data_IF_360054759508
#
_entry.id   IF_360054759508
#
_cell.length_a   1.000
_cell.length_b   1.000
_cell.length_c   1.000
_cell.angle_alpha   90.00
_cell.angle_beta   90.00
_cell.angle_gamma   90.00
#
_symmetry.space_group_name_H-M   'P 1'
#
loop_
_entity.id
_entity.type
_entity.pdbx_description
1 polymer ?
#
# COMPACT_ATOMS: atom_id res chain seq x y z
N UNK A 1 -9.73 -2.59 -8.85
CA UNK A 1 -9.59 -2.41 -7.02
C UNK A 1 -8.38 -2.02 -7.00
N UNK A 2 -7.53 -2.92 -7.57
CA UNK A 2 -5.73 -2.89 -7.58
C UNK A 2 -5.33 -1.32 -7.12
N UNK A 3 -6.19 -0.79 -7.92
CA UNK A 3 -5.50 1.11 -8.34
C UNK A 3 -5.68 2.13 -6.78
N UNK A 4 -7.28 1.61 -6.79
CA UNK A 4 -8.04 2.42 -5.33
C UNK A 4 -7.08 1.57 -3.97
N UNK A 5 -6.38 0.26 -3.96
CA UNK A 5 -5.42 -0.40 -3.12
C UNK A 5 -4.32 0.21 -3.50
N UNK A 6 -3.64 0.50 -4.47
CA UNK A 6 -2.26 1.28 -4.41
C UNK A 6 -2.41 2.13 -3.96
N UNK A 7 -3.25 3.33 -4.86
CA UNK A 7 -3.35 4.74 -4.78
C UNK A 7 -3.98 5.75 -3.49
N UNK A 8 -5.04 4.25 -2.65
CA UNK A 8 -5.85 5.09 -1.75
C UNK A 8 -6.90 5.94 -1.83
N UNK A 9 -7.08 6.18 -3.02
CA UNK A 9 -8.50 7.04 -3.61
C UNK A 9 -9.21 5.98 -4.06
N UNK A 10 -10.56 6.45 -4.04
CA UNK A 10 -11.64 5.63 -4.68
C UNK A 10 -11.36 6.03 -6.18
N UNK A 11 -11.19 4.46 -6.71
CA UNK A 11 -11.16 4.26 -8.04
C UNK A 11 -12.15 5.69 -9.26
N UNK A 12 -13.27 5.22 -8.69
CA UNK A 12 -14.03 6.63 -9.73
C UNK A 12 -13.49 7.76 -9.38
N UNK A 13 -13.10 8.33 -8.14
CA UNK A 13 -12.25 9.69 -8.29
C UNK A 13 -11.08 9.70 -9.32
N UNK A 14 -10.36 7.97 -9.47
CA UNK A 14 -9.28 8.53 -10.27
C UNK A 14 -9.65 8.12 -11.51
N UNK A 15 -10.46 7.96 -12.12
CA UNK A 15 -11.72 7.56 -13.56
C UNK A 15 -11.75 9.23 -14.07
N UNK A 16 -12.68 9.61 -12.83
CA UNK A 16 -13.30 11.03 -13.00
C UNK A 16 -12.39 12.33 -13.08
N UNK A 17 -11.24 11.96 -12.34
CA UNK A 17 -9.60 13.02 -12.75
C UNK A 17 -9.03 12.74 -14.44
N UNK A 18 -9.34 11.67 -14.44
CA UNK A 18 -8.04 11.10 -15.57
C UNK A 18 -9.17 11.51 -16.60
N UNK A 19 -10.69 11.33 -17.00
CA UNK A 19 -11.57 12.38 -17.89
C UNK A 19 -11.15 13.45 -18.17
N UNK A 20 -10.95 14.28 -17.06
CA UNK A 20 -11.35 15.51 -16.76
C UNK A 20 -10.33 16.02 -17.78
N UNK A 21 -8.70 15.34 -16.85
CA UNK A 21 -7.25 15.62 -17.36
C UNK A 21 -7.62 15.39 -19.05
N UNK A 22 -7.66 14.47 -19.61
CA UNK A 22 -7.47 13.99 -21.04
C UNK A 22 -8.40 15.09 -21.88
N UNK A 23 -9.27 16.04 -21.27
CA UNK A 23 -10.36 16.24 -22.02
C UNK A 23 -10.91 15.54 -22.83
N UNK A 24 -11.48 14.06 -22.31
CA UNK A 24 -12.57 12.97 -22.75
C UNK A 24 -12.04 12.56 -23.86
N UNK A 25 -10.22 12.52 -23.92
CA UNK A 25 -9.65 11.79 -24.99
C UNK A 25 -9.63 13.01 -26.12
N UNK A 26 -9.54 14.10 -25.83
CA UNK A 26 -9.67 15.11 -27.08
C UNK A 26 -8.26 15.81 -26.89
N UNK A 27 -7.53 15.63 -25.77
CA UNK A 27 -6.51 16.55 -25.62
C UNK A 27 -5.19 15.37 -25.85
N UNK A 28 -4.50 15.10 -27.04
CA UNK A 28 -3.37 14.37 -27.66
C UNK A 28 -2.91 12.93 -27.00
N UNK A 29 -3.46 11.95 -26.63
CA UNK A 29 -3.35 10.82 -25.95
C UNK A 29 -2.04 9.94 -26.81
N UNK A 30 -1.02 9.81 -26.31
CA UNK A 30 0.22 8.90 -26.81
C UNK A 30 -0.45 7.52 -26.40
N UNK A 31 0.03 7.32 -27.65
CA UNK A 31 -0.61 5.56 -27.54
C UNK A 31 0.94 4.58 -27.63
N UNK A 32 1.97 5.46 -27.28
CA UNK A 32 3.37 4.62 -27.20
C UNK A 32 3.65 3.69 -25.73
N UNK A 33 4.03 2.48 -25.96
CA UNK A 33 4.51 1.34 -24.45
C UNK A 33 5.29 2.58 -23.79
N UNK A 34 4.63 2.16 -22.82
CA UNK A 34 5.32 2.90 -21.44
C UNK A 34 4.53 4.48 -21.06
N UNK A 35 3.56 4.65 -21.41
CA UNK A 35 2.37 5.64 -21.53
C UNK A 35 1.52 5.16 -19.93
N UNK A 36 1.18 6.25 -18.92
CA UNK A 36 0.26 5.81 -18.27
C UNK A 36 -1.12 5.42 -18.56
N UNK A 37 -1.80 4.69 -18.26
CA UNK A 37 -3.33 4.25 -18.20
C UNK A 37 -4.41 5.80 -19.31
N UNK A 38 -3.98 6.09 -18.58
CA UNK A 38 -4.51 7.80 -19.19
C UNK A 38 -4.33 8.27 -20.55
N UNK A 39 -3.21 7.60 -21.16
CA UNK A 39 -2.23 8.17 -22.21
C UNK A 39 -1.46 9.43 -21.93
N UNK A 40 -1.38 9.55 -20.91
CA UNK A 40 -0.28 11.03 -20.29
C UNK A 40 1.19 10.47 -20.62
N UNK A 41 2.03 11.27 -21.37
CA UNK A 41 2.82 11.30 -21.10
C UNK A 41 2.97 13.00 -20.61
N UNK A 42 3.25 13.33 -19.14
CA UNK A 42 2.65 14.20 -18.65
C UNK A 42 2.85 16.01 -19.35
N UNK A 43 1.93 16.78 -19.93
CA UNK A 43 2.30 18.21 -19.97
C UNK A 43 3.65 18.72 -21.21
N UNK A 44 4.16 17.62 -21.90
CA UNK A 44 5.15 17.78 -22.74
C UNK A 44 4.43 17.28 -23.47
N UNK A 45 5.22 18.25 -25.28
CA UNK A 45 4.70 17.72 -26.28
C UNK A 45 6.34 16.76 -26.58
N UNK A 46 6.87 16.60 -25.43
CA UNK A 46 7.61 14.78 -26.18
C UNK A 46 7.46 13.88 -25.99
N UNK A 47 7.54 12.97 -26.89
CA UNK A 47 6.93 11.63 -26.95
C UNK A 47 8.10 10.82 -25.30
N UNK A 48 9.37 11.06 -25.67
CA UNK A 48 9.93 10.77 -24.73
C UNK A 48 10.10 10.30 -23.12
N UNK A 49 9.42 11.58 -22.42
CA UNK A 49 8.85 11.33 -21.23
C UNK A 49 7.95 10.27 -20.85
N UNK A 50 6.95 9.46 -21.17
CA UNK A 50 6.25 8.79 -21.17
C UNK A 50 6.61 7.68 -20.12
N UNK A 51 7.83 7.18 -19.81
CA UNK A 51 8.66 6.48 -18.44
C UNK A 51 8.89 7.17 -17.43
N UNK A 52 8.66 8.67 -17.74
CA UNK A 52 8.68 9.47 -16.21
C UNK A 52 7.39 9.76 -15.47
N UNK A 53 6.40 9.11 -16.22
CA UNK A 53 4.92 9.47 -15.72
C UNK A 53 4.03 8.15 -16.04
N UNK A 54 4.63 7.23 -15.99
CA UNK A 54 3.79 5.58 -15.81
C UNK A 54 2.76 5.35 -14.81
N UNK A 55 2.44 4.12 -14.72
CA UNK A 55 0.95 4.38 -13.91
C UNK A 55 1.27 4.31 -12.30
N UNK A 56 2.38 4.06 -12.18
CA UNK A 56 2.77 4.28 -10.31
C UNK A 56 2.55 5.62 -10.38
N UNK A 57 3.80 6.28 -10.95
CA UNK A 57 4.20 7.68 -10.81
C UNK A 57 2.28 8.54 -10.88
N UNK A 58 1.60 8.30 -11.49
CA UNK A 58 0.27 9.03 -12.93
C UNK A 58 -0.61 8.74 -11.61
N UNK A 59 -0.81 7.44 -10.54
CA UNK A 59 -1.63 6.93 -10.11
C UNK A 59 -1.53 6.68 -8.65
N UNK A 60 -0.24 6.58 -8.50
CA UNK A 60 0.32 6.24 -6.55
C UNK A 60 1.34 7.59 -6.48
N UNK A 61 2.03 8.29 -6.93
CA UNK A 61 2.52 9.31 -7.30
C UNK A 61 1.84 10.59 -7.53
N UNK A 62 1.12 10.88 -7.69
CA UNK A 62 -0.08 11.45 -7.53
C UNK A 62 -1.07 11.79 -6.72
N UNK A 63 -1.01 10.72 -5.73
CA UNK A 63 -2.17 10.31 -4.90
C UNK A 63 -1.25 10.46 -3.66
N UNK A 64 0.22 10.19 -3.31
CA UNK A 64 0.69 10.21 -2.54
C UNK A 64 1.01 11.56 -2.15
N UNK A 65 1.43 12.46 -3.19
CA UNK A 65 2.22 13.74 -3.07
C UNK A 65 0.77 14.96 -3.52
N UNK A 66 0.37 14.79 -4.19
CA UNK A 66 -0.71 15.67 -4.52
C UNK A 66 -1.73 15.62 -4.03
N UNK A 67 -2.44 14.71 -3.33
CA UNK A 67 -3.59 14.20 -3.00
C UNK A 67 -3.10 14.09 -0.90
N UNK A 68 -2.56 13.52 -0.73
CA UNK A 68 -1.79 13.30 0.59
C UNK A 68 -1.43 13.93 1.59
N UNK A 69 -0.08 14.16 0.71
CA UNK A 69 0.87 15.11 1.08
C UNK A 69 0.64 16.31 1.48
N UNK A 70 -0.47 16.75 0.03
CA UNK A 70 -0.67 18.50 -0.21
C UNK A 70 -2.09 18.46 0.53
N UNK A 71 -2.45 17.39 1.05
CA UNK A 71 -4.13 17.21 1.78
C UNK A 71 -4.75 18.28 0.57
N UNK A 72 -5.19 17.72 -0.20
CA UNK A 72 -6.26 17.81 -1.44
C UNK A 72 -7.27 16.95 -1.55
N UNK A 73 -7.74 16.44 -0.13
CA UNK A 73 -8.32 15.35 -0.04
C UNK A 73 -9.82 15.47 -0.55
N UNK A 74 -10.36 16.37 -1.11
CA UNK A 74 -11.40 16.69 -1.56
C UNK A 74 -11.91 17.96 -2.60
N UNK A 75 -12.59 17.71 -3.29
CA UNK A 75 -13.15 18.65 -4.46
C UNK A 75 -12.72 20.30 -4.17
N UNK A 76 -13.41 20.17 -3.13
CA UNK A 76 -14.09 21.36 -2.08
C UNK A 76 -12.73 21.90 -1.63
N UNK A 77 -11.67 21.06 -1.12
CA UNK A 77 -10.63 21.63 -0.41
C UNK A 77 -9.96 22.18 -1.91
N UNK A 78 -9.83 21.34 -2.89
CA UNK A 78 -9.14 21.70 -3.99
C UNK A 78 -9.57 23.30 -4.35
N UNK A 79 -10.88 23.27 -4.60
CA UNK A 79 -11.55 24.75 -4.97
C UNK A 79 -11.11 25.84 -4.27
N UNK A 80 -11.54 25.33 -3.16
CA UNK A 80 -11.04 26.80 -2.09
C UNK A 80 -9.96 26.79 -2.03
N UNK A 81 -8.55 25.70 -2.25
CA UNK A 81 -7.11 26.26 -2.17
C UNK A 81 -6.63 26.98 -3.27
N UNK A 82 -7.28 26.50 -4.49
CA UNK A 82 -7.01 27.38 -5.62
C UNK A 82 -7.42 28.92 -5.58
N UNK A 83 -8.65 29.25 -4.79
CA UNK A 83 -9.13 30.45 -4.32
C UNK A 83 -8.01 31.12 -2.98
N UNK A 84 -7.83 30.65 -2.50
CA UNK A 84 -6.44 31.39 -1.52
C UNK A 84 -5.33 30.88 -2.21
N UNK A 85 -4.78 30.24 -3.07
CA UNK A 85 -3.49 30.41 -3.90
C UNK A 85 -3.88 32.28 -4.45
N UNK A 86 -4.71 31.86 -5.33
CA UNK A 86 -5.01 33.27 -6.39
C UNK A 86 -5.02 34.65 -5.66
N UNK A 87 -5.32 34.30 -4.36
CA UNK A 87 -5.78 35.88 -3.30
C UNK A 87 -4.24 35.65 -2.49
N UNK A 88 -3.43 34.84 -2.87
CA UNK A 88 -2.13 35.20 -2.14
C UNK A 88 -2.22 34.56 -0.53
N UNK A 89 -3.08 33.84 -0.43
CA UNK A 89 -3.47 33.87 1.12
C UNK A 89 -3.30 32.14 1.54
N UNK A 90 -3.20 31.28 0.74
CA UNK A 90 -2.41 29.97 0.96
C UNK A 90 -1.23 29.77 2.19
N UNK A 91 -1.43 29.33 2.98
CA UNK A 91 -0.19 28.87 3.69
C UNK A 91 0.45 27.25 2.78
N UNK A 92 1.22 27.38 2.44
CA UNK A 92 1.55 25.92 1.50
C UNK A 92 2.30 25.34 2.93
N UNK A 93 3.17 25.95 3.96
CA UNK A 93 3.43 24.93 4.91
C UNK A 93 2.61 24.23 5.95
N UNK A 94 0.94 24.82 5.65
CA UNK A 94 0.45 24.16 6.88
C UNK A 94 -1.05 23.44 5.89
N UNK A 95 -1.41 24.13 4.88
CA UNK A 95 -2.42 23.77 4.44
C UNK A 95 -1.80 22.63 2.91
N UNK A 96 -0.41 22.61 2.52
CA UNK A 96 0.10 22.28 1.45
C UNK A 96 -0.16 22.73 0.32
N UNK A 97 0.59 22.74 -0.92
CA UNK A 97 0.53 22.66 -1.92
C UNK A 97 -1.09 22.83 -2.97
N UNK A 98 -1.45 23.60 -3.73
CA UNK A 98 -2.81 22.96 -4.63
C UNK A 98 -2.61 22.43 -5.96
N UNK A 99 -3.54 21.62 -6.11
CA UNK A 99 -3.40 20.78 -7.61
C UNK A 99 -3.96 21.32 -8.52
N UNK A 100 -4.82 22.65 -8.85
CA UNK A 100 -4.40 23.22 -10.06
C UNK A 100 -5.17 24.81 -9.25
N UNK A 101 -4.98 25.43 -10.03
CA UNK A 101 -5.01 27.10 -9.99
C UNK A 101 -6.57 27.18 -10.29
N UNK A 102 -7.08 26.71 -11.24
CA UNK A 102 -8.48 27.38 -11.33
C UNK A 102 -9.11 27.50 -10.48
N UNK A 103 -9.75 28.85 -10.60
CA UNK A 103 -10.85 29.11 -9.83
C UNK A 103 -12.25 29.38 -10.14
N UNK A 104 -12.20 28.59 -11.30
CA UNK A 104 -13.87 28.50 -11.90
C UNK A 104 -15.05 27.40 -10.97
N UNK A 105 -14.04 26.75 -10.28
CA UNK A 105 -14.91 25.79 -9.80
C UNK A 105 -14.40 24.26 -10.49
N UNK A 106 -13.53 24.22 -10.82
CA UNK A 106 -13.27 22.58 -11.24
C UNK A 106 -13.50 21.24 -10.80
N UNK A 107 -13.12 21.67 -9.39
CA UNK A 107 -13.30 20.54 -8.25
C UNK A 107 -15.12 20.37 -8.45
N UNK A 108 -15.76 21.11 -8.86
CA UNK A 108 -17.16 21.06 -8.54
C UNK A 108 -18.08 20.50 -10.17
N UNK A 109 -16.68 20.90 -11.32
CA UNK A 109 -16.93 19.86 -12.67
C UNK A 109 -16.71 18.27 -12.36
N UNK A 110 -15.67 18.26 -11.85
CA UNK A 110 -15.24 17.20 -11.43
C UNK A 110 -16.01 16.14 -10.92
N UNK A 111 -16.59 16.94 -9.66
CA UNK A 111 -17.50 15.99 -8.74
C UNK A 111 -18.82 15.27 -9.57
N UNK A 112 -19.37 16.72 -10.38
CA UNK A 112 -20.50 16.27 -10.74
C UNK A 112 -20.49 15.08 -11.74
N UNK A 113 -19.27 15.20 -12.70
CA UNK A 113 -18.30 13.76 -13.59
C UNK A 113 -18.37 12.60 -12.54
N UNK A 114 -17.88 12.26 -11.78
CA UNK A 114 -17.68 11.26 -10.70
C UNK A 114 -19.22 11.05 -10.58
N UNK A 115 -20.17 11.76 -10.31
CA UNK A 115 -21.49 11.48 -9.77
C UNK A 115 -22.26 11.07 -10.65
N UNK A 116 -21.71 11.33 -12.31
CA UNK A 116 -22.59 10.49 -13.62
C UNK A 116 -21.69 9.29 -13.98
N UNK A 117 -20.39 8.93 -13.38
CA UNK A 117 -20.16 7.98 -13.45
C UNK A 117 -20.74 6.78 -12.61
N UNK A 118 -20.80 7.04 -10.86
CA UNK A 118 -21.25 6.42 -10.00
C UNK A 118 -23.20 6.06 -11.05
N UNK A 119 -23.70 7.14 -11.47
CA UNK A 119 -25.26 6.61 -11.55
C UNK A 119 -25.05 5.83 -13.12
N UNK A 120 -24.06 6.09 -13.69
CA UNK A 120 -23.75 5.29 -14.85
C UNK A 120 -23.30 3.76 -14.49
N UNK A 121 -22.30 3.42 -13.63
CA UNK A 121 -22.22 1.87 -13.53
C UNK A 121 -23.33 1.37 -12.38
N UNK A 122 -24.16 2.13 -11.69
CA UNK A 122 -25.73 1.57 -10.69
C UNK A 122 -26.25 1.19 -11.97
N UNK A 123 -26.70 2.08 -13.19
CA UNK A 123 -27.61 1.67 -13.80
C UNK A 123 -27.29 0.78 -14.77
N UNK A 124 -26.07 0.39 -14.96
CA UNK A 124 -25.39 -0.95 -16.01
C UNK A 124 -25.17 -2.57 -15.18
N UNK A 125 -25.83 -2.41 -14.08
CA UNK A 125 -25.28 -3.78 -12.97
C UNK A 125 -24.80 -3.17 -12.06
N UNK A 126 -24.13 -2.07 -11.62
CA UNK A 126 -23.06 -1.80 -10.64
C UNK A 126 -21.44 -2.16 -10.64
N UNK A 127 -20.92 -1.61 -10.14
CA UNK A 127 -19.80 -2.59 -9.94
C UNK A 127 -19.51 -3.67 -9.96
N UNK A 128 -18.78 -4.81 -10.60
CA UNK A 128 -19.07 -5.73 -10.77
C UNK A 128 -18.00 -6.44 -9.04
N UNK A 129 -18.64 -7.34 -8.39
CA UNK A 129 -17.16 -7.74 -7.21
C UNK A 129 -16.13 -7.92 -7.98
N UNK A 130 -14.93 -7.15 -7.51
CA UNK A 130 -13.49 -7.18 -8.33
C UNK A 130 -13.51 -9.12 -7.94
N UNK A 131 -12.87 -9.54 -9.32
CA UNK A 131 -12.39 -11.15 -9.55
C UNK A 131 -11.82 -10.84 -8.28
N UNK A 132 -12.23 -12.15 -7.89
CA UNK A 132 -11.55 -13.11 -7.01
C UNK A 132 -10.42 -13.73 -7.66
N UNK A 133 -9.16 -12.52 -6.89
CA UNK A 133 -8.08 -12.48 -7.07
C UNK A 133 -7.44 -13.98 -7.86
N UNK A 134 -7.43 -13.89 -8.99
CA UNK A 134 -6.67 -15.16 -9.53
C UNK A 134 -5.23 -15.11 -8.35
N UNK A 135 -5.02 -16.21 -7.55
CA UNK A 135 -3.58 -16.75 -7.51
C UNK A 135 -2.46 -16.16 -8.63
N UNK A 136 -1.50 -15.27 -8.26
CA UNK A 136 -0.76 -14.53 -9.11
C UNK A 136 -0.08 -15.97 -9.57
N UNK A 137 -0.37 -16.32 -10.39
CA UNK A 137 0.57 -16.56 -11.43
C UNK A 137 2.27 -16.03 -11.80
N UNK A 138 3.38 -16.32 -10.89
CA UNK A 138 4.69 -16.24 -11.14
C UNK A 138 5.50 -15.09 -10.13
N UNK A 139 6.34 -15.91 -9.74
CA UNK A 139 7.67 -16.71 -10.09
C UNK A 139 8.21 -17.28 -8.84
N UNK A 140 9.02 -18.56 -8.81
CA UNK A 140 9.15 -18.91 -7.84
C UNK A 140 11.04 -18.43 -7.47
N UNK A 141 10.91 -17.53 -6.79
CA UNK A 141 12.12 -17.78 -5.66
C UNK A 141 11.81 -17.49 -4.57
N UNK A 142 11.85 -18.32 -3.33
CA UNK A 142 11.87 -18.48 -2.03
C UNK A 142 11.26 -17.88 -1.43
N UNK A 143 10.41 -16.41 -1.59
CA UNK A 143 9.95 -15.55 -1.23
C UNK A 143 8.66 -15.27 -0.69
N UNK A 144 7.95 -16.29 -0.51
CA UNK A 144 6.46 -16.68 -0.45
C UNK A 144 5.38 -15.51 -1.99
N UNK A 145 4.40 -16.13 -1.46
CA UNK A 145 3.30 -14.97 -2.83
C UNK A 145 2.88 -13.75 -1.86
N UNK A 146 3.56 -12.90 -2.17
CA UNK A 146 3.18 -11.40 -1.64
C UNK A 146 1.61 -10.92 -1.97
N UNK A 147 0.30 -10.30 -1.14
CA UNK A 147 -0.58 -9.42 -1.18
C UNK A 147 -0.36 -8.22 -0.67
N UNK A 148 -1.39 -7.33 -1.46
CA UNK A 148 -1.80 -6.32 -0.71
C UNK A 148 -2.83 -6.20 0.46
N UNK A 149 -3.54 -7.54 0.53
CA UNK A 149 -4.33 -7.72 1.01
C UNK A 149 -4.31 -9.41 1.87
N UNK A 150 -5.79 -9.74 3.04
CA UNK A 150 -5.46 -10.76 3.36
C UNK A 150 -5.81 -12.00 1.91
N UNK A 151 -5.00 -13.02 1.32
CA UNK A 151 -4.96 -13.66 0.61
C UNK A 151 -6.30 -14.68 0.49
N UNK A 152 -6.82 -15.15 -0.62
CA UNK A 152 -7.88 -15.99 -0.84
C UNK A 152 -7.80 -17.70 0.13
N UNK A 153 -8.90 -17.43 0.90
CA UNK A 153 -8.80 -18.47 1.87
C UNK A 153 -8.06 -18.86 3.14
N UNK A 154 -7.48 -17.51 3.29
CA UNK A 154 -6.91 -16.98 4.74
C UNK A 154 -7.87 -16.05 5.23
N UNK A 155 -7.29 -16.04 6.72
CA UNK A 155 -8.50 -15.05 7.43
C UNK A 155 -7.14 -14.33 8.62
N UNK A 156 -7.62 -13.11 9.36
CA UNK A 156 -6.74 -12.54 10.16
C UNK A 156 -7.80 -12.87 11.71
N UNK A 157 -7.53 -13.41 12.46
CA UNK A 157 -7.69 -13.40 14.03
C UNK A 157 -8.66 -12.18 14.38
N UNK A 158 -7.91 -10.63 14.33
CA UNK A 158 -7.51 -9.52 14.56
C UNK A 158 -7.47 -8.40 13.03
N UNK A 159 -8.61 -7.90 12.72
CA UNK A 159 -8.19 -6.62 11.69
C UNK A 159 -6.62 -5.85 12.25
N UNK A 160 -6.31 -5.67 11.35
CA UNK A 160 -4.60 -4.88 11.75
C UNK A 160 -5.43 -3.20 11.73
N UNK A 161 -5.08 -2.83 12.66
CA UNK A 161 -5.12 -0.91 12.68
C UNK A 161 -3.85 -0.69 13.76
N UNK A 162 -3.02 0.42 12.63
CA UNK A 162 -1.84 0.38 12.64
C UNK A 162 -1.52 2.36 13.41
N UNK A 163 -2.83 2.69 13.76
CA UNK A 163 -3.10 4.00 14.18
C UNK A 163 -2.63 3.83 16.06
N UNK A 164 -2.97 2.91 16.40
CA UNK A 164 -1.90 3.06 17.76
C UNK A 164 -1.03 2.74 18.26
N UNK A 165 -0.21 2.32 16.89
CA UNK A 165 1.12 1.68 17.52
C UNK A 165 2.41 2.75 17.99
N UNK A 166 3.39 2.27 18.47
CA UNK A 166 4.03 3.29 19.47
C UNK A 166 5.05 2.63 18.43
N UNK A 167 6.22 4.09 17.89
CA UNK A 167 7.59 4.05 17.54
C UNK A 167 8.85 4.19 18.87
N UNK A 168 8.26 4.02 19.22
CA UNK A 168 9.71 4.68 20.78
C UNK A 168 10.92 3.70 20.52
N UNK A 169 10.51 2.18 20.47
CA UNK A 169 12.14 1.17 21.04
C UNK A 169 12.43 0.67 19.45
N UNK A 170 11.36 0.83 18.34
CA UNK A 170 11.35 0.57 17.15
C UNK A 170 11.02 1.62 15.89
N UNK A 171 11.50 2.07 15.38
CA UNK A 171 11.41 3.39 14.17
C UNK A 171 10.22 2.80 13.34
N UNK A 172 8.87 4.02 13.19
CA UNK A 172 7.83 4.10 12.49
C UNK A 172 7.89 3.10 11.28
N UNK A 173 6.98 1.94 11.07
CA UNK A 173 6.81 1.52 9.53
C UNK A 173 7.68 0.47 9.21
N UNK A 174 8.91 0.34 10.29
CA UNK A 174 9.71 -1.01 10.19
C UNK A 174 9.16 -2.13 10.10
N UNK A 175 9.83 -3.48 9.77
CA UNK A 175 9.38 -4.78 9.73
C UNK A 175 9.53 -5.19 11.39
N UNK A 176 10.13 -4.79 12.17
CA UNK A 176 9.95 -4.87 13.69
C UNK A 176 9.33 -4.24 14.10
N UNK A 177 9.11 -2.55 14.26
CA UNK A 177 7.80 -1.84 14.82
C UNK A 177 6.45 -2.55 14.72
N UNK A 178 6.20 -2.95 13.56
CA UNK A 178 5.23 -3.93 13.03
C UNK A 178 4.65 -5.03 13.78
N UNK A 179 5.62 -5.65 14.10
CA UNK A 179 5.86 -7.13 14.69
C UNK A 179 5.70 -6.91 16.09
N UNK A 180 6.16 -5.97 17.01
CA UNK A 180 6.08 -5.12 18.13
C UNK A 180 5.10 -5.14 18.66
N UNK A 181 4.44 -4.12 17.87
CA UNK A 181 3.38 -4.06 18.00
C UNK A 181 1.82 -4.93 17.76
N UNK A 182 1.82 -5.60 16.46
CA UNK A 182 0.93 -6.58 16.18
C UNK A 182 0.84 -7.27 17.46
N UNK A 183 1.84 -7.61 17.44
CA UNK A 183 1.88 -9.10 18.75
C UNK A 183 1.51 -8.65 19.85
N UNK A 184 1.06 -7.45 21.01
CA UNK A 184 0.58 -6.95 21.80
C UNK A 184 -0.82 -6.70 21.88
N UNK A 185 -1.65 -6.88 20.31
CA UNK A 185 -3.17 -7.01 20.41
C UNK A 185 -3.08 -8.73 20.57
N UNK A 186 -2.36 -9.47 20.84
CA UNK A 186 -2.50 -10.94 21.25
C UNK A 186 -2.04 -11.07 22.72
N UNK A 187 -2.46 -9.80 23.07
CA UNK A 187 -1.69 -10.09 24.68
C UNK A 187 0.17 -10.59 25.10
N UNK A 188 0.68 -10.43 23.64
CA UNK A 188 2.33 -11.02 23.33
C UNK A 188 3.04 -9.91 23.44
N UNK A 189 4.16 -10.28 24.13
CA UNK A 189 5.36 -9.33 24.66
C UNK A 189 6.53 -9.53 23.87
N UNK A 190 7.08 -8.40 22.85
CA UNK A 190 8.83 -9.04 22.61
C UNK A 190 9.01 -7.88 23.68
N UNK A 191 10.71 -8.34 23.97
CA UNK A 191 11.51 -6.85 23.79
C UNK A 191 11.58 -5.94 22.84
N UNK A 192 11.96 -4.51 23.69
CA UNK A 192 12.12 -3.69 23.08
C UNK A 192 13.39 -3.38 22.05
N UNK A 193 14.02 -3.89 22.58
CA UNK A 193 15.65 -3.83 21.96
C UNK A 193 16.16 -5.18 21.52
N UNK A 194 15.39 -5.87 20.55
CA UNK A 194 15.47 -7.51 19.62
C UNK A 194 17.02 -6.61 18.73
N UNK A 195 17.03 -5.41 18.40
CA UNK A 195 17.72 -5.23 16.93
C UNK A 195 17.23 -5.54 15.61
N UNK A 196 17.53 -5.92 14.38
CA UNK A 196 17.20 -5.91 13.28
C UNK A 196 16.30 -7.29 13.16
N UNK A 197 15.52 -7.68 12.34
CA UNK A 197 14.66 -8.33 12.34
C UNK A 197 15.24 -9.63 12.22
N UNK A 198 16.15 -9.89 10.82
CA UNK A 198 17.03 -11.44 10.95
C UNK A 198 17.44 -11.42 12.64
N UNK A 199 17.84 -10.76 13.48
CA UNK A 199 18.14 -10.99 14.58
C UNK A 199 17.41 -11.27 15.65
N UNK A 200 16.38 -11.21 15.50
CA UNK A 200 15.38 -11.64 16.50
C UNK A 200 15.68 -12.86 16.99
N UNK A 201 15.87 -14.17 15.70
CA UNK A 201 16.15 -14.98 16.74
C UNK A 201 17.18 -15.96 17.11
N UNK A 202 18.18 -14.61 17.32
CA UNK A 202 19.28 -14.58 18.70
C UNK A 202 18.81 -14.19 19.56
N UNK A 203 17.63 -13.58 19.98
CA UNK A 203 17.60 -12.48 20.81
C UNK A 203 17.81 -13.44 22.53
N UNK A 204 18.53 -13.23 23.45
CA UNK A 204 18.86 -13.94 24.48
C UNK A 204 17.72 -14.10 25.49
N UNK A 205 16.81 -15.11 25.77
CA UNK A 205 15.79 -15.43 26.57
C UNK A 205 14.18 -15.54 26.07
N UNK A 206 14.34 -15.66 24.90
CA UNK A 206 13.51 -15.90 23.56
C UNK A 206 13.35 -17.57 23.44
N UNK A 207 12.36 -18.35 23.33
CA UNK A 207 12.37 -19.47 22.86
C UNK A 207 11.88 -19.66 21.09
N UNK A 208 13.02 -20.35 20.65
CA UNK A 208 12.61 -20.60 19.50
C UNK A 208 12.27 -21.87 18.54
N UNK A 209 11.71 -21.99 17.34
CA UNK A 209 11.20 -23.29 16.79
C UNK A 209 11.03 -23.22 15.46
N UNK A 210 11.17 -24.03 14.69
CA UNK A 210 11.18 -24.50 13.18
C UNK A 210 9.64 -24.84 12.56
N UNK A 211 8.51 -25.24 13.84
CA UNK A 211 7.35 -25.70 13.71
C UNK A 211 6.73 -24.32 13.62
N UNK A 212 5.87 -23.97 13.05
CA UNK A 212 5.14 -22.69 12.09
C UNK A 212 4.02 -22.55 13.34
N UNK A 213 3.94 -21.41 14.42
CA UNK A 213 2.94 -21.76 14.66
C UNK A 213 2.25 -19.81 15.02
N UNK A 214 0.59 -20.10 14.79
CA UNK A 214 -0.23 -18.44 15.19
C UNK A 214 0.24 -17.68 16.37
N UNK A 215 0.70 -16.72 16.08
CA UNK A 215 1.19 -15.36 16.83
C UNK A 215 2.17 -15.58 16.72
N UNK A 216 3.36 -16.20 16.23
CA UNK A 216 5.02 -16.15 16.78
C UNK A 216 5.17 -15.27 15.77
N UNK A 217 6.28 -14.38 15.84
CA UNK A 217 7.10 -13.24 15.02
C UNK A 217 7.58 -14.83 14.14
N UNK A 218 8.03 -14.52 13.04
CA UNK A 218 9.02 -15.21 11.85
C UNK A 218 10.31 -14.56 11.32
N UNK A 219 11.65 -15.09 11.79
CA UNK A 219 12.65 -14.20 11.92
C UNK A 219 13.62 -14.44 10.24
N UNK A 220 13.89 -13.60 9.77
CA UNK A 220 14.49 -13.79 8.42
C UNK A 220 15.66 -13.65 8.14
N UNK A 221 16.90 -14.70 8.39
CA UNK A 221 17.99 -14.32 8.10
C UNK A 221 18.32 -13.19 7.04
N UNK A 222 19.53 -12.46 7.00
CA UNK A 222 19.74 -11.93 5.78
C UNK A 222 19.57 -12.59 4.56
N UNK A 223 19.11 -11.85 3.20
CA UNK A 223 18.99 -12.66 2.06
C UNK A 223 18.05 -13.81 1.75
N UNK A 224 17.41 -14.02 2.60
CA UNK A 224 16.72 -15.27 2.81
C UNK A 224 15.27 -15.03 2.67
N UNK A 225 14.32 -16.22 1.80
CA UNK A 225 13.21 -15.48 1.19
C UNK A 225 12.81 -13.67 1.05
N UNK A 226 13.58 -13.10 0.18
CA UNK A 226 13.69 -11.96 0.00
C UNK A 226 13.75 -10.87 0.87
N UNK A 227 14.00 -11.10 1.95
CA UNK A 227 14.83 -10.45 3.36
C UNK A 227 15.55 -9.48 2.67
N UNK A 228 15.87 -7.99 3.39
CA UNK A 228 17.19 -7.59 3.23
C UNK A 228 18.45 -7.99 3.40
N UNK A 229 19.68 -8.18 2.37
CA UNK A 229 20.69 -8.79 2.81
C UNK A 229 21.73 -8.25 3.64
N UNK A 230 21.23 -7.19 4.50
CA UNK A 230 22.02 -6.59 5.37
C UNK A 230 21.19 -6.42 6.85
N UNK A 231 20.21 -6.47 7.11
CA UNK A 231 19.33 -6.45 8.52
C UNK A 231 18.35 -7.76 8.32
N UNK A 232 18.41 -8.61 7.33
CA UNK A 232 16.90 -9.57 7.31
C UNK A 232 16.00 -9.12 7.83
N UNK A 233 15.03 -9.76 7.90
CA UNK A 233 13.20 -9.39 7.83
C UNK A 233 12.25 -9.91 9.55
N UNK A 234 11.63 -9.49 9.81
CA UNK A 234 10.69 -10.28 10.61
C UNK A 234 9.19 -9.73 10.49
N UNK A 235 8.58 -10.51 10.12
CA UNK A 235 7.04 -10.80 10.33
C UNK A 235 6.24 -11.54 11.41
N UNK A 236 4.93 -11.71 11.36
CA UNK A 236 4.18 -11.67 12.43
C UNK A 236 3.11 -13.05 12.02
N UNK A 237 3.42 -14.45 12.21
CA UNK A 237 2.25 -15.07 11.87
C UNK A 237 0.81 -15.11 12.01
N UNK A 238 0.07 -14.66 11.06
CA UNK A 238 -1.05 -14.65 11.53
C UNK A 238 -2.07 -16.22 11.39
N UNK A 239 -1.71 -17.07 10.38
CA UNK A 239 -2.88 -17.98 10.23
C UNK A 239 -1.69 -19.54 9.83
N UNK A 240 -1.99 -20.43 10.57
CA UNK A 240 -0.96 -21.93 10.29
C UNK A 240 -2.36 -22.36 9.72
N UNK A 241 -2.11 -23.02 8.36
CA UNK A 241 -3.49 -23.85 8.10
C UNK A 241 -2.99 -25.59 8.20
N UNK A 242 -3.83 -26.42 8.27
CA UNK A 242 -4.04 -27.94 8.64
C UNK A 242 -3.14 -28.67 7.62
N UNK A 243 -2.46 -27.78 6.48
CA UNK A 243 -1.80 -28.44 5.10
C UNK A 243 -0.37 -27.93 5.82
N UNK A 244 -0.06 -27.08 6.79
CA UNK A 244 0.77 -26.63 7.26
C UNK A 244 1.35 -25.26 6.25
N UNK A 245 0.80 -24.90 5.09
CA UNK A 245 0.99 -23.82 4.79
C UNK A 245 0.36 -22.29 6.06
N UNK A 246 1.36 -21.00 5.88
CA UNK A 246 1.05 -20.34 6.70
C UNK A 246 0.88 -18.60 5.89
N UNK A 247 -0.02 -17.84 6.64
CA UNK A 247 -0.08 -16.80 6.14
C UNK A 247 0.67 -15.52 7.47
N UNK A 248 1.58 -14.82 6.63
CA UNK A 248 2.07 -13.55 7.34
C UNK A 248 1.63 -11.98 7.03
N UNK A 249 1.94 -11.35 7.80
CA UNK A 249 1.54 -10.21 8.37
C UNK A 249 3.14 -9.44 8.41
N UNK A 250 3.55 -8.34 7.81
CA UNK A 250 4.59 -7.11 7.64
C UNK A 250 4.60 -6.60 7.35
N UNK A 251 5.45 -5.23 7.64
CA UNK A 251 6.25 -3.87 7.25
C UNK A 251 7.09 -3.91 6.94
N UNK A 252 6.98 -2.63 5.80
CA UNK A 252 8.50 -2.34 4.84
C UNK A 252 8.94 -3.39 4.07
N UNK A 253 8.41 -4.49 3.64
CA UNK A 253 8.52 -5.27 2.63
C UNK A 253 7.83 -4.56 0.66
N UNK A 254 6.56 -4.05 1.25
CA UNK A 254 6.44 -2.98 0.07
C UNK A 254 6.51 -1.48 0.88
N UNK A 255 7.36 -1.03 0.78
CA UNK A 255 7.54 0.34 1.41
C UNK A 255 7.24 0.87 3.40
N UNK A 256 7.60 1.23 3.40
CA UNK A 256 7.51 1.77 4.49
C UNK A 256 6.12 2.78 5.07
N UNK A 257 5.73 1.73 6.43
CA UNK A 257 4.94 1.82 6.79
C UNK A 257 3.61 1.14 6.00
N UNK A 258 3.35 0.70 4.99
CA UNK A 258 2.79 -0.24 4.42
C UNK A 258 3.17 -1.93 4.76
N UNK A 259 2.04 -2.05 5.55
CA UNK A 259 1.30 -3.31 5.65
C UNK A 259 1.45 -4.26 4.51
N UNK A 260 1.66 -5.67 4.34
CA UNK A 260 1.47 -6.27 3.43
C UNK A 260 1.44 -7.85 3.60
N UNK A 261 1.10 -8.79 3.11
CA UNK A 261 0.91 -9.94 3.68
C UNK A 261 1.53 -11.11 2.68
N UNK A 262 2.35 -12.01 2.86
CA UNK A 262 3.02 -13.55 2.43
C UNK A 262 2.21 -14.39 2.79
N UNK A 263 2.08 -15.48 1.67
CA UNK A 263 2.03 -17.05 1.72
C UNK A 263 2.77 -17.93 1.78
N UNK A 264 3.33 -18.70 2.89
CA UNK A 264 4.45 -19.67 2.20
C UNK A 264 3.66 -21.42 2.42
N UNK A 265 4.25 -22.19 1.90
CA UNK A 265 3.71 -23.29 1.39
C UNK A 265 4.28 -24.14 2.47
N UNK A 266 4.35 -25.62 3.05
CA UNK A 266 4.51 -26.04 4.09
C UNK A 266 6.12 -26.43 4.64
N UNK A 267 6.63 -26.42 2.90
CA UNK A 267 7.96 -26.51 2.88
C UNK A 267 9.11 -25.66 3.27
N UNK A 268 8.83 -24.73 2.66
CA UNK A 268 9.12 -23.28 3.16
C UNK A 268 8.94 -22.65 4.58
N UNK A 269 8.19 -22.96 4.71
CA UNK A 269 7.33 -22.06 6.47
C UNK A 269 8.43 -23.22 7.38
N UNK A 270 8.56 -24.30 7.22
CA UNK A 270 9.20 -25.65 8.06
C UNK A 270 11.02 -24.70 7.73
N UNK A 271 11.52 -24.11 7.18
CA UNK A 271 13.12 -23.70 7.32
C UNK A 271 13.33 -22.04 7.80
N UNK A 272 12.32 -21.56 8.17
CA UNK A 272 12.06 -20.34 8.79
C UNK A 272 12.47 -20.63 10.44
N UNK A 273 12.87 -19.68 11.13
CA UNK A 273 13.41 -19.69 12.42
C UNK A 273 11.81 -18.98 13.19
N UNK A 274 11.03 -19.20 14.17
CA UNK A 274 9.89 -18.57 14.54
C UNK A 274 10.45 -18.31 16.25
N UNK A 275 10.18 -17.48 16.89
CA UNK A 275 10.65 -16.65 17.73
C UNK A 275 8.95 -16.40 18.26
N UNK A 276 8.92 -16.99 20.20
CA UNK A 276 7.63 -17.23 20.74
C UNK A 276 7.82 -16.19 21.42
N UNK A 277 6.63 -15.12 21.95
CA UNK A 277 6.72 -14.03 22.73
C UNK A 277 6.55 -14.19 23.95
N UNK A 278 6.39 -13.50 24.97
CA UNK A 278 5.97 -13.51 26.20
C UNK A 278 4.99 -13.29 26.56
#
# INVERSE_FOLDING_TARGET
MQWEKASGLDVRAIVSIAQMESSYGTAGVTTSPGANMFGYGAFDSTPGNATNYNDEKAVTGLTQVTIIQNKNETFKVQDDKAKKYANGTLNTATEGGVYFTDTSGSGKARAEVMKKLDKYIDDHGGTPKAPAEKAPTGTRDGGGVTADGVPAGYSLTKKIDTSGYIAQSYPYGQCTWFVFNRAKEFGINYDPYMGNGGEWQYKPGYETTHTPREHTAVSFTPGTAGSDPTYGHVAFVEQVKSDGSILISESNAKGLGVVSYRTFDKAQASQFTYVIGK
#
